data_IF_981277871436
#
_entry.id   IF_981277871436
#
_cell.length_a   1.000
_cell.length_b   1.000
_cell.length_c   1.000
_cell.angle_alpha   90.00
_cell.angle_beta   90.00
_cell.angle_gamma   90.00
#
_symmetry.space_group_name_H-M   'P 1'
#
loop_
_entity.id
_entity.type
_entity.pdbx_description
1 polymer ?
#
# COMPACT_ATOMS: atom_id res chain seq x y z
N UNK A 1 -47.81 -38.50 5.88
CA UNK A 1 -46.76 -37.86 4.49
C UNK A 1 -46.14 -36.76 4.76
N UNK A 2 -44.88 -36.64 5.57
CA UNK A 2 -43.89 -35.41 6.01
C UNK A 2 -43.37 -35.18 4.75
N UNK A 3 -43.46 -34.10 4.31
CA UNK A 3 -42.48 -33.63 3.22
C UNK A 3 -41.27 -32.68 3.56
N UNK A 4 -40.25 -33.36 3.83
CA UNK A 4 -38.96 -32.68 4.64
C UNK A 4 -38.26 -31.76 3.36
N UNK A 5 -38.46 -30.47 4.00
CA UNK A 5 -38.03 -29.50 2.25
C UNK A 5 -36.61 -29.35 2.89
N UNK A 6 -35.55 -29.84 1.55
CA UNK A 6 -34.38 -29.73 1.57
C UNK A 6 -34.05 -28.24 1.96
N UNK A 7 -33.30 -27.91 2.67
CA UNK A 7 -32.40 -26.76 2.99
C UNK A 7 -31.21 -26.65 2.12
N UNK A 8 -31.50 -26.40 1.14
CA UNK A 8 -30.67 -25.88 0.23
C UNK A 8 -29.68 -24.61 0.74
N UNK A 9 -28.68 -25.05 1.59
CA UNK A 9 -27.63 -24.31 1.48
C UNK A 9 -26.99 -23.41 0.64
N UNK A 10 -27.27 -21.76 0.00
CA UNK A 10 -26.91 -21.13 -0.59
C UNK A 10 -25.35 -21.20 -0.28
N UNK A 11 -24.66 -21.90 -0.80
CA UNK A 11 -22.67 -21.72 -0.51
C UNK A 11 -22.85 -20.50 -1.52
N UNK A 12 -22.84 -18.93 -0.79
CA UNK A 12 -22.08 -17.93 -1.55
C UNK A 12 -21.08 -18.10 -1.95
N UNK A 13 -20.54 -18.25 -2.93
CA UNK A 13 -18.97 -18.43 -3.71
C UNK A 13 -18.51 -17.16 -3.39
N UNK A 14 -18.07 -17.47 -2.17
CA UNK A 14 -17.07 -15.94 -2.06
C UNK A 14 -16.02 -16.11 -3.03
N UNK A 15 -16.05 -14.94 -3.95
CA UNK A 15 -15.39 -14.70 -5.07
C UNK A 15 -14.27 -14.62 -4.50
N UNK A 16 -12.38 -15.08 -4.79
CA UNK A 16 -11.43 -15.00 -4.34
C UNK A 16 -10.91 -13.73 -4.30
N UNK A 17 -10.72 -12.73 -3.72
CA UNK A 17 -10.26 -11.32 -3.66
C UNK A 17 -8.58 -11.22 -4.89
N UNK A 18 -7.93 -11.83 -4.12
CA UNK A 18 -6.66 -12.62 -5.33
C UNK A 18 -6.73 -13.84 -5.87
N UNK A 19 -6.33 -13.05 -7.80
CA UNK A 19 -6.85 -13.58 -8.54
C UNK A 19 -5.27 -14.00 -8.82
N UNK A 20 -5.44 -15.29 -9.97
CA UNK A 20 -3.81 -15.33 -10.90
C UNK A 20 -2.90 -15.72 -9.80
N UNK A 21 -3.11 -16.59 -8.72
CA UNK A 21 -2.08 -16.69 -8.44
C UNK A 21 -0.90 -17.91 -8.42
N UNK A 22 0.12 -17.78 -8.99
CA UNK A 22 0.99 -18.69 -9.45
C UNK A 22 2.33 -18.49 -8.40
N UNK A 23 2.95 -19.64 -8.80
CA UNK A 23 4.61 -19.68 -7.63
C UNK A 23 5.53 -18.97 -8.98
N UNK A 24 5.93 -17.47 -8.10
CA UNK A 24 6.69 -16.86 -8.55
C UNK A 24 8.12 -17.42 -9.34
N UNK A 25 8.20 -17.00 -10.60
CA UNK A 25 9.83 -17.48 -11.36
C UNK A 25 11.35 -17.84 -10.49
N UNK A 26 11.18 -16.71 -9.33
CA UNK A 26 12.51 -16.62 -8.82
C UNK A 26 12.45 -17.12 -7.46
N UNK A 27 11.81 -18.29 -6.78
CA UNK A 27 12.03 -18.88 -5.41
C UNK A 27 10.67 -19.30 -5.14
N UNK A 28 10.27 -19.48 -3.80
CA UNK A 28 9.00 -20.12 -3.14
C UNK A 28 8.20 -18.99 -2.75
N UNK A 29 7.85 -17.93 -3.65
CA UNK A 29 7.03 -17.10 -3.45
C UNK A 29 5.69 -17.36 -4.22
N UNK A 30 4.58 -17.14 -3.68
CA UNK A 30 3.25 -17.15 -4.62
C UNK A 30 3.09 -15.78 -4.69
N UNK A 31 2.88 -15.43 -6.11
CA UNK A 31 1.70 -13.72 -6.68
C UNK A 31 1.21 -14.05 -7.06
N UNK A 32 -0.07 -12.99 -6.88
CA UNK A 32 -1.68 -13.07 -7.71
C UNK A 32 -1.77 -11.30 -8.03
N UNK A 33 -3.14 -11.24 -8.44
CA UNK A 33 -3.65 -10.27 -8.55
C UNK A 33 -4.68 -9.55 -7.83
N UNK A 34 -4.74 -8.43 -7.38
CA UNK A 34 -6.14 -7.59 -6.96
C UNK A 34 -6.42 -6.24 -8.03
N UNK A 35 -7.53 -5.93 -7.85
CA UNK A 35 -8.42 -4.94 -8.50
C UNK A 35 -8.42 -4.00 -7.22
N UNK A 36 -7.58 -3.02 -7.59
CA UNK A 36 -7.26 -1.59 -6.45
C UNK A 36 -8.21 -0.81 -7.19
N UNK A 37 -9.62 -0.77 -6.15
CA UNK A 37 -10.84 0.68 -6.58
C UNK A 37 -10.00 2.27 -6.64
N UNK A 38 -9.09 2.61 -5.64
CA UNK A 38 -8.45 3.44 -5.04
C UNK A 38 -7.91 4.24 -6.29
N UNK A 39 -6.96 3.20 -6.96
CA UNK A 39 -5.98 3.12 -7.96
C UNK A 39 -6.74 3.02 -9.37
N UNK A 40 -8.05 2.57 -9.78
CA UNK A 40 -8.53 1.85 -10.57
C UNK A 40 -7.44 0.77 -11.62
N UNK A 41 -7.06 -0.21 -11.05
CA UNK A 41 -6.25 -1.14 -11.81
C UNK A 41 -6.01 -2.29 -10.87
N UNK A 42 -5.29 -3.12 -12.00
CA UNK A 42 -4.97 -4.40 -11.22
C UNK A 42 -3.07 -3.95 -10.15
N UNK A 43 -3.30 -4.66 -9.35
CA UNK A 43 -2.02 -4.81 -8.21
C UNK A 43 -1.27 -6.00 -8.23
N UNK A 44 -0.44 -6.44 -8.32
CA UNK A 44 0.41 -7.76 -8.18
C UNK A 44 0.34 -7.44 -6.43
N UNK A 45 0.00 -8.92 -5.86
CA UNK A 45 0.28 -9.42 -4.78
C UNK A 45 1.32 -10.42 -4.63
N UNK A 46 2.34 -9.93 -3.93
CA UNK A 46 3.39 -11.16 -3.51
C UNK A 46 3.16 -11.66 -1.85
N UNK A 47 3.07 -13.54 -1.70
CA UNK A 47 2.89 -13.86 -0.41
C UNK A 47 4.32 -14.40 -0.09
N UNK A 48 4.78 -13.95 1.21
CA UNK A 48 5.72 -14.62 1.78
C UNK A 48 6.91 -15.24 1.05
N UNK A 49 8.61 -15.10 1.36
CA UNK A 49 9.47 -15.77 1.23
C UNK A 49 9.51 -17.12 0.70
N UNK A 50 8.87 -17.94 1.73
CA UNK A 50 8.78 -19.24 2.49
C UNK A 50 7.90 -19.75 2.13
N UNK A 51 6.56 -19.44 1.11
CA UNK A 51 5.25 -20.25 1.32
C UNK A 51 4.60 -20.32 2.69
N UNK A 52 5.33 -19.14 3.50
CA UNK A 52 4.43 -19.45 5.21
C UNK A 52 3.44 -18.74 5.23
N UNK A 53 2.59 -18.37 4.33
CA UNK A 53 1.67 -17.07 3.91
C UNK A 53 0.51 -18.33 4.09
N UNK A 54 -0.53 -18.63 4.53
CA UNK A 54 -1.82 -18.70 4.01
C UNK A 54 -2.57 -17.80 2.76
N UNK A 55 -3.40 -18.63 1.82
CA UNK A 55 -4.19 -17.89 0.81
C UNK A 55 -5.29 -17.10 1.76
N UNK A 56 -5.97 -18.26 2.72
CA UNK A 56 -6.76 -17.26 3.53
C UNK A 56 -6.04 -16.44 4.64
N UNK A 57 -5.09 -16.03 4.92
CA UNK A 57 -4.68 -14.90 5.54
C UNK A 57 -4.75 -13.63 4.81
N UNK A 58 -3.85 -14.11 3.54
CA UNK A 58 -3.18 -13.03 2.13
C UNK A 58 -4.86 -12.23 1.94
N UNK A 59 -5.46 -12.83 2.14
CA UNK A 59 -6.96 -12.36 1.94
C UNK A 59 -8.44 -11.62 2.50
N UNK A 60 -7.51 -11.85 4.06
CA UNK A 60 -8.33 -10.71 5.03
C UNK A 60 -6.66 -9.78 5.17
N UNK A 61 -5.94 -10.00 4.34
CA UNK A 61 -4.98 -8.71 4.67
C UNK A 61 -5.31 -8.02 3.21
N UNK A 62 -6.06 -8.68 2.38
CA UNK A 62 -6.37 -7.70 0.98
C UNK A 62 -7.37 -6.98 1.01
N UNK A 63 -8.29 -7.75 2.23
CA UNK A 63 -9.64 -7.11 2.39
C UNK A 63 -9.98 -5.91 3.05
N UNK A 64 -8.84 -6.17 4.58
CA UNK A 64 -8.43 -4.66 5.06
C UNK A 64 -8.43 -3.66 4.31
N UNK A 65 -6.88 -3.91 3.63
CA UNK A 65 -6.88 -2.80 3.06
C UNK A 65 -8.03 -2.63 2.00
N UNK A 66 -8.56 -3.06 1.25
CA UNK A 66 -9.44 -2.57 0.14
C UNK A 66 -10.80 -1.62 0.69
N UNK A 67 -10.94 -2.07 2.65
CA UNK A 67 -11.90 -1.76 2.82
C UNK A 67 -11.40 -0.35 4.10
N UNK A 68 -10.25 0.15 3.48
CA UNK A 68 -9.40 1.30 4.67
C UNK A 68 -10.69 2.34 4.58
N UNK A 69 -10.90 2.68 5.87
CA UNK A 69 -11.98 3.69 6.14
C UNK A 69 -11.18 5.23 5.69
N UNK A 70 -12.09 5.89 5.14
CA UNK A 70 -11.68 7.48 4.52
C UNK A 70 -10.58 8.08 4.87
N UNK A 71 -10.53 8.69 6.35
CA UNK A 71 -9.55 9.19 7.20
C UNK A 71 -8.20 8.07 7.42
N UNK A 72 -8.63 6.94 6.97
CA UNK A 72 -6.81 6.34 6.69
C UNK A 72 -6.47 6.91 5.38
N UNK A 73 -7.36 6.67 4.30
CA UNK A 73 -6.86 6.99 3.26
C UNK A 73 -5.62 8.19 3.10
N UNK A 74 -7.25 9.15 3.94
CA UNK A 74 -6.45 10.79 3.57
C UNK A 74 -5.73 11.26 4.75
N UNK A 75 -5.19 9.94 5.69
CA UNK A 75 -3.88 9.92 6.22
C UNK A 75 -2.52 9.88 5.00
N UNK A 76 -2.88 8.49 4.42
CA UNK A 76 -2.35 8.14 3.18
C UNK A 76 -1.69 9.33 2.69
N UNK A 77 -2.28 9.47 1.85
CA UNK A 77 -2.60 10.99 1.14
C UNK A 77 -1.74 11.75 1.30
N UNK A 78 -2.10 12.27 2.31
CA UNK A 78 -1.87 13.72 3.06
C UNK A 78 -0.27 13.15 3.66
N UNK A 79 0.21 12.68 3.65
CA UNK A 79 1.92 11.95 4.20
C UNK A 79 2.40 11.50 3.19
N UNK A 80 2.03 11.31 2.19
CA UNK A 80 2.63 11.12 0.88
C UNK A 80 2.72 12.40 -0.13
N UNK A 81 1.75 13.38 0.21
CA UNK A 81 1.91 14.92 0.00
C UNK A 81 3.12 15.65 0.64
N UNK A 82 3.24 15.15 1.91
CA UNK A 82 3.81 15.85 2.35
C UNK A 82 6.01 15.22 2.36
N UNK A 83 6.17 14.32 1.96
CA UNK A 83 6.91 13.28 1.17
C UNK A 83 7.37 13.96 -0.34
N UNK A 84 6.40 14.65 -1.16
CA UNK A 84 6.14 15.11 -2.36
C UNK A 84 7.00 16.50 -1.70
N UNK A 85 6.35 16.99 -0.90
CA UNK A 85 7.10 18.50 -0.56
C UNK A 85 8.77 18.36 -0.05
N UNK A 86 8.86 17.68 0.83
CA UNK A 86 10.53 17.56 1.38
C UNK A 86 11.14 17.18 0.32
N UNK A 87 10.49 16.06 -0.64
CA UNK A 87 11.85 16.24 -1.85
C UNK A 87 12.03 17.30 -2.65
N UNK A 88 10.59 18.07 -2.94
CA UNK A 88 10.83 19.54 -3.82
C UNK A 88 11.71 20.39 -2.31
N UNK A 89 11.89 20.51 -1.65
CA UNK A 89 12.66 20.76 -0.90
C UNK A 89 14.03 20.77 -0.60
N UNK A 90 14.41 19.39 -1.03
CA UNK A 90 15.78 18.43 -0.46
C UNK A 90 16.99 19.07 -1.72
N UNK A 91 15.97 18.74 -3.17
CA UNK A 91 16.67 18.75 -4.28
C UNK A 91 17.48 19.96 -5.02
N UNK A 92 17.11 20.88 -4.85
CA UNK A 92 17.64 22.14 -5.07
C UNK A 92 17.67 22.45 -6.59
N UNK A 93 17.01 21.31 -7.43
CA UNK A 93 16.94 22.02 -8.43
C UNK A 93 14.88 21.05 -8.66
N UNK A 94 14.67 22.17 -9.51
CA UNK A 94 13.29 22.80 -9.77
C UNK A 94 12.73 21.05 -9.86
N UNK A 95 11.95 20.53 -8.86
CA UNK A 95 11.44 19.15 -9.04
C UNK A 95 10.45 19.14 -10.34
N UNK A 96 10.46 20.31 -10.80
CA UNK A 96 9.35 20.35 -12.01
C UNK A 96 9.48 19.93 -13.48
N UNK A 97 10.94 19.69 -13.69
CA UNK A 97 11.43 19.01 -14.86
C UNK A 97 11.71 17.50 -14.21
N UNK A 98 11.18 17.24 -13.75
CA UNK A 98 11.19 16.06 -13.45
C UNK A 98 9.84 15.34 -13.77
N UNK A 99 8.73 16.34 -13.66
CA UNK A 99 7.34 16.13 -14.10
C UNK A 99 7.18 16.49 -15.61
N UNK A 100 8.05 17.36 -16.57
CA UNK A 100 8.09 17.56 -17.60
C UNK A 100 8.88 16.68 -18.38
N UNK A 101 10.32 15.82 -17.87
CA UNK A 101 10.95 15.08 -18.02
C UNK A 101 9.64 13.61 -18.29
N UNK A 102 8.71 13.36 -17.37
CA UNK A 102 7.85 12.35 -17.88
C UNK A 102 6.16 12.60 -18.48
N UNK A 103 6.61 13.96 -18.96
CA UNK A 103 5.13 14.41 -19.32
C UNK A 103 4.10 14.72 -18.72
N UNK A 104 4.40 14.42 -17.22
CA UNK A 104 3.14 14.84 -16.43
C UNK A 104 3.22 16.52 -16.20
N UNK A 105 1.74 17.01 -15.68
CA UNK A 105 1.63 18.25 -15.46
C UNK A 105 2.22 18.11 -13.56
N UNK A 106 2.80 19.45 -13.40
CA UNK A 106 3.20 19.48 -12.14
C UNK A 106 1.98 19.48 -10.89
N UNK A 107 1.84 18.59 -9.52
CA UNK A 107 0.21 18.64 -8.84
C UNK A 107 0.12 19.94 -8.60
N UNK A 108 -1.25 20.07 -8.65
CA UNK A 108 -1.50 21.33 -8.26
C UNK A 108 -2.85 20.75 -7.33
N UNK A 109 -3.62 21.78 -6.49
CA UNK A 109 -4.93 21.38 -5.87
C UNK A 109 -4.82 20.64 -4.39
N UNK A 110 -3.66 20.43 -3.82
CA UNK A 110 -2.91 19.47 -2.99
C UNK A 110 -3.44 19.41 -1.62
N UNK A 111 -4.50 20.13 -1.37
CA UNK A 111 -5.63 20.89 -0.08
C UNK A 111 -6.19 19.68 -0.14
N UNK A 112 -6.98 18.99 -1.72
CA UNK A 112 -7.70 17.86 -1.82
C UNK A 112 -6.51 16.57 -2.19
N UNK A 113 -6.64 15.88 -0.86
CA UNK A 113 -5.35 14.77 -0.69
C UNK A 113 -5.69 14.01 -2.47
N UNK A 114 -6.34 13.91 -2.25
CA UNK A 114 -6.96 12.71 -3.90
C UNK A 114 -6.65 13.11 -5.31
N UNK A 115 -5.42 14.49 -4.94
CA UNK A 115 -5.02 14.95 -6.39
C UNK A 115 -3.67 14.66 -6.22
N UNK A 116 -3.23 14.16 -5.86
CA UNK A 116 -1.79 13.04 -5.45
C UNK A 116 -1.77 11.98 -5.99
N UNK A 117 -2.63 11.22 -6.43
CA UNK A 117 -3.12 9.62 -6.78
C UNK A 117 -2.78 9.50 -8.26
N UNK A 118 -2.80 10.18 -9.39
CA UNK A 118 -2.59 10.63 -10.54
C UNK A 118 -0.65 10.44 -10.10
N UNK A 119 0.01 10.57 -9.43
CA UNK A 119 1.38 10.54 -9.38
C UNK A 119 2.08 9.49 -8.98
N UNK A 120 1.02 8.87 -8.13
CA UNK A 120 1.22 7.10 -7.61
C UNK A 120 0.98 6.13 -8.42
N UNK A 121 1.58 5.15 -8.39
CA UNK A 121 1.62 3.86 -9.00
C UNK A 121 1.85 2.86 -8.41
N UNK A 122 0.91 2.34 -7.40
CA UNK A 122 1.07 0.61 -6.94
C UNK A 122 1.77 -0.10 -8.01
N UNK A 123 3.13 -0.76 -7.62
CA UNK A 123 3.56 -1.63 -8.24
C UNK A 123 3.74 -3.38 -7.35
N UNK A 124 3.19 -3.39 -6.33
CA UNK A 124 3.08 -3.94 -5.65
C UNK A 124 3.09 -4.27 -4.10
N UNK A 125 1.91 -4.93 -3.74
CA UNK A 125 1.28 -4.93 -2.43
C UNK A 125 2.09 -6.55 -1.40
N UNK A 126 3.02 -6.20 -0.93
CA UNK A 126 3.55 -7.35 0.01
C UNK A 126 3.27 -8.19 1.16
N UNK A 127 2.92 -9.14 1.42
CA UNK A 127 2.54 -10.28 2.74
C UNK A 127 3.77 -10.50 2.69
N UNK A 128 4.26 -10.38 4.25
CA UNK A 128 5.90 -11.10 4.08
C UNK A 128 5.50 -11.79 5.16
N UNK A 129 4.75 -11.92 6.01
CA UNK A 129 4.50 -13.05 6.51
C UNK A 129 3.34 -13.88 7.48
N UNK A 130 2.47 -14.63 7.74
CA UNK A 130 1.47 -14.62 8.51
C UNK A 130 1.67 -14.16 10.57
N UNK A 131 0.68 -13.41 10.42
CA UNK A 131 0.72 -13.37 12.34
C UNK A 131 -0.24 -13.14 12.34
N UNK A 132 -0.76 -14.44 13.33
CA UNK A 132 -1.94 -14.41 14.29
C UNK A 132 -3.03 -13.35 14.49
N UNK A 133 -3.35 -12.97 14.28
CA UNK A 133 -3.75 -11.82 15.02
C UNK A 133 -3.99 -10.28 14.08
N UNK A 134 -3.22 -10.58 13.46
CA UNK A 134 -2.38 -8.98 12.92
C UNK A 134 -2.59 -9.08 11.26
N UNK A 135 -3.13 -8.41 11.03
CA UNK A 135 -3.04 -8.41 9.47
C UNK A 135 -2.55 -7.26 8.74
N UNK A 136 -1.61 -7.03 8.13
CA UNK A 136 -0.31 -6.15 7.82
C UNK A 136 0.06 -6.25 6.27
N UNK A 137 0.11 -5.45 5.56
CA UNK A 137 0.54 -5.02 4.02
C UNK A 137 1.53 -4.17 4.18
N UNK A 138 3.17 -4.20 3.14
CA UNK A 138 3.41 -3.06 2.70
C UNK A 138 2.76 -3.02 1.14
N UNK A 139 2.78 -1.83 0.72
CA UNK A 139 2.29 -1.14 -0.49
C UNK A 139 3.78 -0.25 -0.85
N UNK A 140 4.00 -1.13 -2.43
CA UNK A 140 5.09 -0.28 -2.96
C UNK A 140 4.77 0.21 -4.36
N UNK A 141 5.25 1.90 -4.18
CA UNK A 141 4.44 2.42 -5.69
C UNK A 141 5.50 3.20 -6.23
N UNK A 142 5.59 3.34 -7.58
CA UNK A 142 6.27 4.40 -8.23
C UNK A 142 6.08 5.57 -8.02
N UNK A 143 6.08 6.69 -7.51
CA UNK A 143 6.08 8.06 -7.70
C UNK A 143 6.96 9.07 -8.47
N UNK A 144 6.22 9.87 -9.10
CA UNK A 144 6.97 10.41 -10.14
C UNK A 144 7.59 11.77 -9.43
N UNK A 145 7.62 12.09 -8.17
CA UNK A 145 8.92 12.98 -7.49
C UNK A 145 10.31 12.51 -7.13
N UNK A 146 10.03 10.75 -6.91
CA UNK A 146 11.64 10.26 -6.40
C UNK A 146 11.50 8.59 -6.74
N UNK A 147 12.06 9.14 -8.00
CA UNK A 147 12.09 7.67 -8.68
C UNK A 147 13.22 6.97 -8.21
N UNK A 148 14.01 6.95 -7.87
CA UNK A 148 15.00 6.21 -7.04
C UNK A 148 14.96 5.34 -6.06
N UNK A 149 14.09 5.73 -4.89
CA UNK A 149 13.59 4.81 -3.44
C UNK A 149 12.13 4.83 -3.58
N UNK A 150 11.54 5.45 -4.44
CA UNK A 150 10.09 5.06 -4.43
C UNK A 150 9.14 5.33 -3.46
N UNK A 151 7.72 5.22 -3.02
CA UNK A 151 6.63 5.27 -1.95
C UNK A 151 6.55 4.35 -1.25
N UNK A 152 6.64 4.15 -0.66
CA UNK A 152 6.10 3.26 0.50
C UNK A 152 5.06 2.84 1.51
N UNK A 153 4.39 2.71 1.45
CA UNK A 153 2.97 2.81 2.82
C UNK A 153 2.93 1.28 3.23
N UNK A 154 2.98 1.64 4.70
CA UNK A 154 2.39 0.39 5.46
C UNK A 154 1.36 0.30 6.17
N UNK A 155 0.40 -0.38 6.32
CA UNK A 155 -1.02 -0.53 6.90
C UNK A 155 -0.54 -1.71 7.63
N UNK A 156 -1.65 -1.72 8.87
CA UNK A 156 -1.90 -3.08 10.03
C UNK A 156 -2.55 -2.57 10.47
N UNK A 157 -3.81 -4.05 10.89
CA UNK A 157 -4.96 -4.22 11.45
C UNK A 157 -6.02 -2.11 10.82
N UNK A 158 -5.75 -2.03 9.73
CA UNK A 158 -6.78 -1.09 9.06
C UNK A 158 -6.37 0.17 9.60
N UNK A 159 -5.21 0.78 9.99
CA UNK A 159 -4.53 1.96 10.43
C UNK A 159 -3.23 2.11 9.36
N UNK A 160 -2.96 3.24 8.83
CA UNK A 160 -2.10 3.91 8.37
C UNK A 160 -0.35 3.46 9.57
N UNK A 161 0.49 3.07 9.34
CA UNK A 161 1.56 2.99 9.80
C UNK A 161 3.30 3.61 9.38
N UNK A 162 3.20 3.45 8.27
CA UNK A 162 4.50 4.25 7.82
C UNK A 162 3.63 4.70 6.32
N UNK A 163 4.46 5.88 6.09
CA UNK A 163 4.66 6.68 4.79
C UNK A 163 5.91 7.03 4.53
N UNK A 164 6.59 6.86 3.26
CA UNK A 164 8.08 7.56 3.35
C UNK A 164 8.30 6.82 1.92
N UNK A 165 9.79 6.97 1.64
CA UNK A 165 10.52 6.24 1.01
C UNK A 165 10.83 5.07 0.96
N UNK A 166 11.20 4.06 0.32
CA UNK A 166 11.19 2.80 -0.04
C UNK A 166 12.87 2.17 1.28
N UNK A 167 12.27 2.28 2.27
CA UNK A 167 13.59 1.86 3.00
C UNK A 167 13.66 0.00 3.26
N UNK A 168 12.89 -0.60 2.71
CA UNK A 168 12.66 -2.00 2.57
C UNK A 168 11.99 -2.39 4.17
N UNK A 169 11.56 -1.42 4.98
CA UNK A 169 10.99 -1.75 6.12
C UNK A 169 9.68 -2.59 5.61
N UNK A 170 9.53 -4.00 6.82
CA UNK A 170 8.58 -5.26 6.60
C UNK A 170 7.30 -4.52 7.14
N UNK A 171 6.31 -5.16 7.19
CA UNK A 171 5.02 -4.93 7.75
C UNK A 171 4.91 -5.10 9.06
N UNK A 172 5.25 -6.29 9.16
CA UNK A 172 5.35 -7.19 10.91
C UNK A 172 6.73 -6.63 11.80
N UNK A 173 7.47 -5.37 11.40
CA UNK A 173 8.57 -4.13 12.51
C UNK A 173 7.66 -4.09 13.81
N UNK A 174 8.16 -4.23 14.33
CA UNK A 174 7.66 -3.91 16.00
C UNK A 174 6.94 -2.09 15.90
N UNK A 175 6.62 -1.38 16.54
CA UNK A 175 5.56 -0.19 16.46
C UNK A 175 6.96 0.63 16.34
N UNK A 176 7.57 0.25 17.38
CA UNK A 176 8.89 1.97 17.80
C UNK A 176 9.66 1.83 16.60
N UNK A 177 10.06 0.66 15.51
CA UNK A 177 10.77 0.95 14.47
C UNK A 177 10.17 2.01 13.37
N UNK A 178 9.02 2.32 13.51
CA UNK A 178 8.27 3.11 12.72
C UNK A 178 8.14 4.60 13.27
N UNK A 179 7.91 4.26 14.54
CA UNK A 179 7.00 5.61 15.38
C UNK A 179 8.49 6.26 16.02
N UNK A 180 10.03 5.74 16.57
CA UNK A 180 10.92 6.55 16.90
C UNK A 180 12.14 6.10 16.37
N UNK A 181 12.53 4.83 15.50
CA UNK A 181 13.50 4.86 14.80
C UNK A 181 13.67 5.59 13.41
N UNK A 182 12.72 5.09 12.50
CA UNK A 182 12.05 5.88 11.44
C UNK A 182 11.47 6.72 11.56
N UNK A 183 11.21 7.79 12.39
CA UNK A 183 10.15 8.93 12.39
C UNK A 183 10.24 9.83 11.38
N UNK A 184 11.46 10.45 11.46
CA UNK A 184 12.36 11.07 10.49
C UNK A 184 11.91 10.95 9.10
N UNK A 185 11.40 9.43 8.59
CA UNK A 185 11.29 9.58 7.19
C UNK A 185 9.94 8.89 7.34
N UNK A 186 9.55 8.95 8.62
CA UNK A 186 7.40 8.50 8.36
C UNK A 186 6.56 9.70 8.33
N UNK A 187 6.51 10.24 7.14
CA UNK A 187 5.36 11.65 6.82
C UNK A 187 4.12 11.33 7.67
N UNK A 188 3.99 10.02 7.92
CA UNK A 188 2.19 10.09 9.00
C UNK A 188 2.48 11.25 10.59
N UNK A 189 3.80 11.04 10.77
CA UNK A 189 4.18 11.79 12.02
C UNK A 189 5.47 12.68 11.81
N UNK A 190 6.26 13.16 10.89
CA UNK A 190 7.28 13.83 10.83
C UNK A 190 6.56 15.18 10.15
N UNK A 191 6.65 16.56 10.60
CA UNK A 191 6.46 17.57 9.52
C UNK A 191 7.64 17.52 7.94
N UNK A 192 6.84 18.07 6.90
CA UNK A 192 7.78 18.15 5.87
C UNK A 192 8.70 19.30 6.15
N UNK A 193 9.98 18.81 5.99
CA UNK A 193 11.32 19.87 5.46
C UNK A 193 10.75 21.32 5.21
N UNK A 194 11.02 22.71 5.97
CA UNK A 194 10.73 23.83 5.14
C UNK A 194 9.42 24.71 5.51
N UNK A 195 8.93 23.75 6.58
CA UNK A 195 7.59 24.62 6.99
C UNK A 195 7.33 25.36 8.68
N UNK A 196 9.25 25.62 8.86
CA UNK A 196 9.35 25.90 10.31
C UNK A 196 10.14 27.66 9.70
#
# INVERSE_FOLDING_TARGET
>A
FWNIGRNEEIQMNEQSLISDIVTAERGPRLTGQIYWPLFNCQVPVTLGRDGTVSLQYAERCVSQLLHLEKAEIDSLLRASIAYFRDEEYCHGEPIEMMFEFEGMPYPEGLEQPERILPYIKPVEISIDREVPSVESVSIFSECAWEPEHSLQWVVRNGKALFVGACGGLGSHGEDQLYLEIWKEQNYLISAPRGEN
#
